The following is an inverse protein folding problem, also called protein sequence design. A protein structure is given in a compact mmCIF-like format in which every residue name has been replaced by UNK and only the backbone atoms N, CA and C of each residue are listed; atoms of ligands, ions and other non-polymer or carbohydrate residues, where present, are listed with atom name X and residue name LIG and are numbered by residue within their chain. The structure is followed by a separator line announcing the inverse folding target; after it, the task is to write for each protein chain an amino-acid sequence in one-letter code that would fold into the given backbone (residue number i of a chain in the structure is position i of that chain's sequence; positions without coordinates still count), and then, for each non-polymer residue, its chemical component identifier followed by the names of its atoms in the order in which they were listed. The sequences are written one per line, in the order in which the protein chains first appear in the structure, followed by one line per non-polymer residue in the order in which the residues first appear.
data_IF_317296548897
#
_entry.id   IF_317296548897
#
_cell.length_a   1.000
_cell.length_b   1.000
_cell.length_c   1.000
_cell.angle_alpha   90.00
_cell.angle_beta   90.00
_cell.angle_gamma   90.00
#
_symmetry.space_group_name_H-M   'P 1'
#
loop_
_entity.id
_entity.type
_entity.pdbx_description
1 polymer ?
#
# COMPACT_ATOMS: atom_id res chain seq x y z
N UNK A 1 12.28 19.60 -6.57
CA UNK A 1 11.66 18.72 -6.44
C UNK A 1 10.48 18.61 -5.42
N UNK A 2 9.42 18.17 -5.49
CA UNK A 2 8.37 18.33 -4.58
C UNK A 2 8.53 16.43 -3.96
N UNK A 3 8.33 16.13 -3.00
CA UNK A 3 8.70 14.64 -2.87
C UNK A 3 7.11 14.77 -1.35
N UNK A 4 6.91 13.05 -1.99
CA UNK A 4 5.44 12.76 -1.12
C UNK A 4 5.45 11.76 -0.26
N UNK A 5 5.37 11.86 1.26
CA UNK A 5 5.45 10.87 2.05
C UNK A 5 3.66 10.19 2.05
N UNK A 6 4.00 9.13 2.28
CA UNK A 6 2.74 8.09 2.15
C UNK A 6 3.59 7.28 3.81
N UNK A 7 2.20 7.51 5.01
CA UNK A 7 2.09 6.47 5.65
C UNK A 7 1.35 5.60 6.11
N UNK A 8 1.84 4.23 6.34
CA UNK A 8 0.50 3.23 6.83
C UNK A 8 -0.05 3.32 8.42
N UNK A 9 -1.26 3.52 8.29
CA UNK A 9 -2.05 3.63 9.33
C UNK A 9 -2.47 2.53 9.97
N UNK A 10 -2.60 2.04 11.04
CA UNK A 10 -3.36 0.95 11.52
C UNK A 10 -4.50 1.19 12.94
N UNK A 11 -4.32 2.90 12.95
CA UNK A 11 -5.31 3.23 14.69
C UNK A 11 -5.27 4.95 14.15
N UNK A 12 -6.60 4.94 14.36
CA UNK A 12 -6.59 6.33 14.55
C UNK A 12 -5.69 7.66 14.76
N UNK A 13 -5.34 6.74 15.85
CA UNK A 13 -4.38 8.27 16.44
C UNK A 13 -2.87 8.17 15.66
N UNK A 14 -2.64 6.86 15.34
CA UNK A 14 -0.71 6.62 14.13
C UNK A 14 -1.40 7.71 13.05
N UNK A 15 -2.60 7.74 12.31
CA UNK A 15 -2.91 8.65 10.97
C UNK A 15 -2.98 9.77 11.64
N UNK A 16 -3.94 10.52 12.99
CA UNK A 16 -3.95 11.61 13.29
C UNK A 16 -2.54 12.32 13.55
N UNK A 17 -1.39 11.16 13.68
CA UNK A 17 -0.12 11.75 14.40
C UNK A 17 0.82 12.19 13.13
N UNK A 18 0.91 11.12 12.31
CA UNK A 18 1.50 11.12 10.62
C UNK A 18 0.58 12.37 10.32
N UNK A 19 -0.44 12.40 10.12
CA UNK A 19 -0.74 13.90 9.87
C UNK A 19 -0.24 15.54 10.52
N UNK A 20 -0.60 14.91 11.40
CA UNK A 20 0.22 16.12 11.90
C UNK A 20 1.81 16.67 12.22
N UNK A 21 2.31 15.30 11.37
CA UNK A 21 3.66 15.08 11.30
C UNK A 21 4.04 16.07 9.79
N UNK A 22 3.38 15.57 9.07
CA UNK A 22 3.54 16.32 7.97
C UNK A 22 3.10 15.17 6.86
N UNK A 23 2.65 14.02 6.77
CA UNK A 23 2.58 13.07 6.16
C UNK A 23 1.63 13.43 4.86
N UNK A 24 2.02 13.56 3.50
CA UNK A 24 1.00 14.13 2.47
C UNK A 24 -0.43 12.66 2.10
N UNK A 25 0.11 11.80 2.98
CA UNK A 25 -0.62 10.27 2.97
C UNK A 25 -1.17 9.56 3.55
N UNK A 26 -1.95 8.90 3.96
CA UNK A 26 -2.24 7.37 4.36
C UNK A 26 -2.99 6.43 3.42
N UNK A 27 -1.59 5.72 4.04
CA UNK A 27 -2.21 3.71 3.49
C UNK A 27 -2.79 3.44 4.54
N UNK A 28 -4.34 3.38 4.82
CA UNK A 28 -5.11 2.37 6.04
C UNK A 28 -5.07 1.03 5.62
N UNK A 29 -5.31 0.52 6.76
CA UNK A 29 -4.85 -0.85 6.86
C UNK A 29 -5.23 -1.29 8.34
N UNK A 30 -5.34 -2.43 8.25
CA UNK A 30 -5.64 -3.33 9.39
C UNK A 30 -4.96 -4.63 9.53
N UNK A 31 -4.82 -5.19 10.22
CA UNK A 31 -3.74 -6.50 10.57
C UNK A 31 -2.13 -6.23 10.48
N UNK A 32 -1.64 -5.56 11.12
CA UNK A 32 -0.20 -5.31 10.98
C UNK A 32 0.83 -6.50 10.89
N UNK A 33 0.22 -7.33 11.20
CA UNK A 33 1.02 -9.08 11.78
C UNK A 33 0.84 -9.56 10.29
N UNK A 34 0.21 -9.48 9.25
CA UNK A 34 -0.08 -9.83 7.70
C UNK A 34 0.17 -8.71 6.72
N UNK A 35 0.93 -7.71 7.00
CA UNK A 35 1.14 -6.45 6.12
C UNK A 35 0.22 -5.71 5.94
N UNK A 36 -1.01 -5.55 6.69
CA UNK A 36 -1.96 -5.28 6.42
C UNK A 36 -2.87 -5.90 5.03
N UNK A 37 -4.47 -5.78 5.98
CA UNK A 37 -5.98 -6.20 5.08
C UNK A 37 -6.75 -5.08 5.30
N UNK A 38 -7.89 -4.87 4.65
CA UNK A 38 -8.40 -4.34 4.30
C UNK A 38 -9.06 -3.76 5.41
N UNK A 39 -9.13 -2.69 5.85
CA UNK A 39 -9.29 -2.26 7.42
C UNK A 39 -11.75 -2.04 7.23
N UNK A 40 -12.36 -2.21 8.76
CA UNK A 40 -12.90 -2.14 8.76
C UNK A 40 -13.83 -1.14 8.30
N UNK A 41 -15.44 -0.78 7.62
CA UNK A 41 -16.18 -0.07 7.33
C UNK A 41 -16.08 1.23 8.70
N UNK A 42 -15.86 0.60 9.49
CA UNK A 42 -16.01 1.80 10.76
C UNK A 42 -14.59 2.67 10.71
N UNK A 43 -13.49 2.08 10.28
CA UNK A 43 -12.04 2.39 10.95
C UNK A 43 -11.77 3.35 9.49
N UNK A 44 -12.26 2.80 8.35
CA UNK A 44 -12.47 4.21 6.86
C UNK A 44 -13.36 5.22 7.25
N UNK A 45 -14.60 4.78 7.72
CA UNK A 45 -15.33 6.39 7.80
C UNK A 45 -14.98 7.16 8.95
N UNK A 46 -14.18 6.32 10.12
CA UNK A 46 -13.67 7.41 11.24
C UNK A 46 -12.73 8.27 10.66
N UNK A 47 -11.55 7.46 10.18
CA UNK A 47 -10.69 7.82 9.60
C UNK A 47 -10.59 9.17 8.19
N UNK A 48 -11.48 9.21 7.67
CA UNK A 48 -12.01 9.58 6.41
C UNK A 48 -12.62 11.24 7.37
N UNK A 49 -13.15 10.90 8.47
CA UNK A 49 -13.83 12.10 8.75
C UNK A 49 -12.98 13.26 9.85
N UNK A 50 -11.69 12.31 10.09
CA UNK A 50 -10.77 12.61 10.98
C UNK A 50 -9.26 13.50 9.95
N UNK A 51 -9.08 12.77 8.67
CA UNK A 51 -8.42 13.16 8.12
C UNK A 51 -8.72 13.99 6.79
N UNK A 52 -7.63 15.11 6.51
CA UNK A 52 -7.50 16.39 5.71
C UNK A 52 -6.63 15.98 4.46
N UNK A 53 -6.28 15.58 4.90
CA UNK A 53 -4.80 14.52 3.69
C UNK A 53 -5.33 13.73 2.91
N UNK A 54 -4.77 12.32 1.84
CA UNK A 54 -4.81 11.85 1.11
C UNK A 54 -5.44 10.18 2.03
N UNK A 55 -6.75 9.66 1.69
CA UNK A 55 -6.77 8.34 2.17
C UNK A 55 -6.97 7.55 1.64
N UNK A 56 -5.68 6.08 1.06
CA UNK A 56 -5.40 4.90 0.72
C UNK A 56 -5.98 4.16 1.45
N UNK A 57 -7.34 3.49 1.32
CA UNK A 57 -7.37 1.94 2.31
C UNK A 57 -6.94 0.95 1.24
N UNK A 58 -6.07 -0.06 1.79
CA UNK A 58 -6.04 -1.47 1.23
C UNK A 58 -7.18 -2.27 0.74
N UNK A 59 -7.39 -2.72 0.03
CA UNK A 59 -8.42 -3.77 -0.49
C UNK A 59 -7.28 -5.62 -0.40
N UNK A 60 -7.23 -5.82 0.56
CA UNK A 60 -6.69 -7.42 0.96
C UNK A 60 -7.68 -7.86 1.54
N UNK A 61 -8.01 -9.10 1.25
CA UNK A 61 -9.36 -9.38 2.50
C UNK A 61 -8.78 -10.86 3.22
N UNK A 62 -7.70 -11.20 3.43
CA UNK A 62 -7.09 -11.77 4.19
C UNK A 62 -5.41 -11.59 4.23
N UNK A 63 -4.75 -11.69 4.62
CA UNK A 63 -3.34 -11.82 4.97
C UNK A 63 -2.82 -12.82 4.31
N UNK A 64 -1.37 -13.61 4.61
CA UNK A 64 -1.17 -15.23 3.15
C UNK A 64 -0.66 -14.20 1.62
N UNK A 65 -0.88 -14.88 0.69
CA UNK A 65 -0.84 -15.05 -1.00
C UNK A 65 -1.61 -13.83 -1.36
N UNK A 66 -1.20 -13.66 -3.06
CA UNK A 66 -1.75 -12.53 -3.27
C UNK A 66 -2.99 -13.40 -4.83
N UNK A 67 -2.90 -14.75 -4.36
CA UNK A 67 -3.85 -15.61 -5.08
C UNK A 67 -5.05 -15.39 -4.80
N UNK A 68 -6.26 -15.12 -4.91
CA UNK A 68 -7.67 -14.95 -4.45
C UNK A 68 -8.61 -16.02 -4.73
N UNK A 69 -9.73 -16.54 -4.05
CA UNK A 69 -10.51 -17.13 -4.91
C UNK A 69 -12.07 -16.18 -5.64
N UNK A 70 -12.79 -16.79 -6.30
CA UNK A 70 -13.77 -15.35 -6.76
C UNK A 70 -14.86 -15.26 -5.53
N UNK A 71 -15.00 -15.83 -4.51
CA UNK A 71 -15.67 -15.25 -3.52
C UNK A 71 -14.50 -14.10 -2.90
N UNK A 72 -13.55 -14.60 -3.08
CA UNK A 72 -12.47 -13.07 -1.56
C UNK A 72 -12.17 -12.24 -2.72
N UNK A 73 -12.95 -12.19 -4.42
CA UNK A 73 -12.52 -11.27 -4.82
C UNK A 73 -13.90 -10.79 -4.94
N UNK A 74 -15.20 -11.15 -4.87
CA UNK A 74 -16.57 -10.42 -4.51
C UNK A 74 -16.33 -9.27 -3.46
N UNK A 75 -15.79 -9.81 -2.37
CA UNK A 75 -15.37 -9.24 -1.08
C UNK A 75 -14.56 -7.28 -1.52
N UNK A 76 -13.38 -7.71 -2.36
CA UNK A 76 -12.66 -6.91 -2.85
C UNK A 76 -13.58 -6.49 -3.66
N UNK A 77 -14.27 -6.12 -4.71
CA UNK A 77 -15.44 -5.39 -4.95
C UNK A 77 -16.47 -4.81 -4.57
N UNK A 78 -16.88 -4.93 -3.01
CA UNK A 78 -17.87 -4.60 -2.33
C UNK A 78 -16.69 -3.68 -1.57
N UNK A 79 -15.56 -4.18 -0.98
CA UNK A 79 -15.19 -3.01 -0.35
C UNK A 79 -14.55 -1.77 -1.24
N UNK A 80 -14.05 -2.06 -2.43
CA UNK A 80 -13.75 -0.85 -3.64
C UNK A 80 -14.89 0.28 -3.46
N UNK A 81 -16.66 -0.41 -3.90
CA UNK A 81 -17.63 0.34 -3.51
C UNK A 81 -17.64 1.20 -2.71
N UNK A 82 -17.65 0.51 -1.07
CA UNK A 82 -17.47 1.60 0.28
C UNK A 82 -16.72 2.32 0.48
N UNK A 83 -15.15 2.36 -0.38
CA UNK A 83 -13.90 3.12 0.10
C UNK A 83 -14.66 4.35 -0.94
N UNK A 84 -15.04 3.99 -2.15
CA UNK A 84 -15.89 4.93 -3.25
C UNK A 84 -17.06 5.85 -2.36
N UNK A 85 -18.01 5.15 -1.93
CA UNK A 85 -19.02 6.02 -1.30
C UNK A 85 -18.40 6.65 0.39
N UNK A 86 -17.54 6.44 0.70
CA UNK A 86 -17.05 6.84 1.85
C UNK A 86 -15.71 8.28 1.35
N UNK A 87 -15.98 8.31 0.28
CA UNK A 87 -15.21 9.84 -0.26
C UNK A 87 -13.81 9.32 0.00
N UNK A 88 -12.91 8.19 -0.26
CA UNK A 88 -11.53 7.90 -0.30
C UNK A 88 -11.09 8.45 -0.97
N UNK A 89 -9.79 8.64 -1.35
CA UNK A 89 -9.07 9.50 -2.76
C UNK A 89 -8.47 8.51 -3.62
N UNK A 90 -8.13 6.83 -3.03
CA UNK A 90 -7.49 6.07 -3.81
C UNK A 90 -8.32 4.49 -2.76
N UNK A 91 -7.51 3.80 -3.94
CA UNK A 91 -7.57 2.06 -3.35
C UNK A 91 -6.20 1.80 -3.49
N UNK A 92 -6.15 0.81 -2.36
CA UNK A 92 -4.42 0.21 -2.64
C UNK A 92 -5.09 -1.73 -3.25
N UNK A 93 -4.12 -2.10 -4.13
CA UNK A 93 -4.61 -3.42 -4.66
C UNK A 93 -3.85 -4.45 -5.00
N UNK A 94 -4.15 -5.90 -5.40
CA UNK A 94 -3.01 -6.09 -6.12
C UNK A 94 -3.51 -7.85 -5.96
N UNK A 95 -2.95 -8.60 -6.92
CA UNK A 95 -3.59 -9.86 -7.59
C UNK A 95 -2.57 -10.67 -8.63
N UNK A 96 -1.90 -11.65 -7.96
CA UNK A 96 -1.02 -12.77 -8.80
C UNK A 96 -2.03 -13.94 -9.57
N UNK A 97 -1.60 -14.15 -10.44
CA UNK A 97 -1.69 -15.53 -10.76
C UNK A 97 -1.22 -17.00 -10.13
N UNK A 98 -1.28 -17.78 -9.88
CA UNK A 98 -0.33 -18.93 -9.25
C UNK A 98 1.29 -19.07 -10.15
N UNK A 99 1.13 -18.45 -11.07
CA UNK A 99 2.53 -18.46 -11.61
C UNK A 99 3.39 -17.52 -11.61
N UNK A 100 3.30 -16.51 -10.75
CA UNK A 100 3.76 -15.12 -10.05
C UNK A 100 3.33 -13.99 -11.45
N UNK A 101 2.55 -14.17 -12.45
CA UNK A 101 2.13 -12.87 -13.47
C UNK A 101 0.75 -12.44 -12.73
N UNK A 102 0.76 -11.13 -13.15
CA UNK A 102 -0.40 -10.08 -12.63
C UNK A 102 -1.57 -10.28 -13.09
N UNK A 103 -2.70 -11.02 -12.57
CA UNK A 103 -4.29 -11.03 -13.06
C UNK A 103 -4.70 -10.05 -13.35
N UNK A 104 -4.35 -9.78 -14.33
CA UNK A 104 -5.15 -8.24 -15.05
C UNK A 104 -6.32 -8.31 -15.12
N UNK A 105 -6.88 -9.29 -15.92
CA UNK A 105 -8.46 -9.25 -15.75
C UNK A 105 -8.90 -8.99 -14.48
N UNK A 106 -8.74 -9.43 -13.02
CA UNK A 106 -9.60 -8.87 -11.94
C UNK A 106 -9.01 -7.56 -11.84
N UNK A 107 -7.86 -7.15 -11.70
CA UNK A 107 -7.32 -5.94 -11.24
C UNK A 107 -7.99 -4.96 -12.15
N UNK A 108 -8.13 -4.83 -13.69
CA UNK A 108 -8.81 -4.01 -14.24
C UNK A 108 -9.93 -3.62 -14.15
N UNK A 109 -10.99 -4.67 -13.54
CA UNK A 109 -12.13 -4.61 -12.88
C UNK A 109 -12.47 -3.88 -11.80
N UNK A 110 -11.40 -3.89 -10.97
CA UNK A 110 -11.26 -3.14 -9.44
C UNK A 110 -10.84 -1.52 -10.22
N UNK A 111 -10.27 -1.59 -11.18
CA UNK A 111 -9.25 -0.13 -11.51
C UNK A 111 -10.43 0.31 -11.98
N UNK A 112 -11.73 -0.19 -13.00
CA UNK A 112 -13.13 0.06 -13.53
C UNK A 112 -13.76 0.89 -12.30
N UNK A 113 -14.17 -0.19 -11.37
CA UNK A 113 -15.00 -0.04 -10.42
C UNK A 113 -14.35 0.96 -9.20
N UNK A 114 -13.24 1.31 -9.60
CA UNK A 114 -12.81 2.76 -8.32
C UNK A 114 -13.05 3.84 -8.39
N UNK A 115 -12.89 3.69 -10.43
CA UNK A 115 -13.00 4.95 -10.64
C UNK A 115 -14.10 5.74 -10.43
N UNK A 116 -14.05 7.25 -10.13
CA UNK A 116 -12.80 8.18 -10.24
C UNK A 116 -11.48 8.28 -9.29
N UNK A 117 -11.62 7.24 -8.20
CA UNK A 117 -10.21 7.09 -7.25
C UNK A 117 -8.78 6.37 -7.90
N UNK A 118 -8.12 7.00 -7.36
CA UNK A 118 -6.94 6.59 -7.92
C UNK A 118 -6.82 5.04 -7.60
N UNK A 119 -5.88 4.14 -7.76
CA UNK A 119 -5.44 2.73 -7.79
C UNK A 119 -4.20 2.39 -7.22
N UNK A 120 -3.44 1.73 -6.54
CA UNK A 120 -1.90 1.72 -6.43
C UNK A 120 -2.03 0.33 -5.98
N UNK A 121 -0.96 -0.20 -6.98
CA UNK A 121 -0.62 -1.79 -7.11
C UNK A 121 0.38 -1.47 -5.59
N UNK A 122 0.15 -2.54 -4.66
CA UNK A 122 0.67 -3.05 -3.85
C UNK A 122 1.95 -3.41 -3.58
N UNK A 123 2.52 -4.31 -2.67
CA UNK A 123 3.85 -5.37 -2.40
C UNK A 123 3.36 -6.91 -3.00
N UNK A 124 2.17 -7.15 -3.25
CA UNK A 124 2.20 -8.17 -4.67
C UNK A 124 3.33 -7.76 -5.46
N UNK A 125 3.30 -6.74 -6.28
CA UNK A 125 4.59 -6.55 -7.13
C UNK A 125 6.21 -7.13 -6.95
N UNK A 126 6.11 -7.89 -5.32
CA UNK A 126 7.52 -7.61 -4.65
C UNK A 126 7.71 -9.00 -4.98
N UNK A 127 6.32 -9.77 -5.58
CA UNK A 127 6.05 -11.40 -5.79
C UNK A 127 6.13 -12.22 -6.56
N UNK A 128 6.14 -10.95 -8.25
CA UNK A 128 6.11 -11.34 -9.42
C UNK A 128 6.86 -12.14 -10.38
N UNK A 129 7.12 -12.93 -11.31
CA UNK A 129 7.85 -13.76 -11.72
C UNK A 129 8.95 -12.94 -12.70
N UNK A 130 8.30 -12.11 -13.37
CA UNK A 130 8.90 -11.08 -13.96
C UNK A 130 8.82 -9.49 -13.50
N UNK A 131 9.52 -8.95 -13.22
CA UNK A 131 9.40 -7.25 -12.93
C UNK A 131 8.91 -6.64 -13.65
N UNK A 132 9.74 -6.55 -14.74
CA UNK A 132 9.46 -5.94 -16.13
C UNK A 132 8.69 -5.50 -17.14
N UNK A 133 7.77 -6.87 -16.88
CA UNK A 133 6.88 -7.57 -17.90
C UNK A 133 5.70 -7.20 -16.69
N UNK A 134 5.50 -7.33 -15.44
CA UNK A 134 4.67 -6.51 -14.72
C UNK A 134 4.13 -5.13 -14.80
N UNK A 135 5.40 -4.86 -14.74
CA UNK A 135 5.51 -3.31 -14.67
C UNK A 135 4.47 -2.83 -15.94
N UNK A 136 4.58 -3.17 -17.13
CA UNK A 136 3.82 -2.83 -18.25
C UNK A 136 2.36 -3.81 -17.95
N UNK A 137 2.19 -4.53 -17.12
CA UNK A 137 0.89 -5.24 -17.34
C UNK A 137 0.07 -4.69 -16.45
N UNK A 138 0.67 -3.77 -14.98
CA UNK A 138 -0.32 -3.03 -14.27
C UNK A 138 -0.45 -1.55 -15.00
N UNK A 139 0.49 -0.91 -15.98
CA UNK A 139 0.56 0.18 -16.36
C UNK A 139 -0.44 -0.16 -17.10
N UNK A 140 -0.66 -0.77 -18.25
CA UNK A 140 -2.24 -1.62 -19.42
C UNK A 140 -3.29 -1.15 -18.36
N UNK A 141 -3.35 -2.06 -16.95
CA UNK A 141 -4.60 -2.18 -16.13
C UNK A 141 -5.12 -0.98 -15.55
N UNK A 142 -4.28 0.54 -15.90
CA UNK A 142 -4.46 1.88 -15.42
C UNK A 142 -4.21 2.55 -14.04
N UNK A 143 -3.36 1.67 -13.40
CA UNK A 143 -2.86 2.05 -12.28
C UNK A 143 -2.00 2.81 -12.03
N UNK A 144 -1.98 4.00 -10.99
CA UNK A 144 -1.41 5.13 -11.19
C UNK A 144 0.19 4.93 -10.29
N UNK A 145 0.32 4.10 -9.58
CA UNK A 145 1.05 3.79 -8.52
C UNK A 145 1.58 2.29 -8.50
N UNK A 146 3.01 2.04 -8.11
CA UNK A 146 3.15 0.52 -7.58
C UNK A 146 4.39 0.97 -6.64
N UNK A 147 3.84 0.29 -4.94
CA UNK A 147 4.62 0.49 -4.14
C UNK A 147 5.25 -1.02 -3.56
N UNK A 148 6.74 -0.71 -4.34
CA UNK A 148 7.50 -2.26 -4.03
C UNK A 148 8.99 -1.38 -3.27
N UNK A 149 9.35 -2.96 -3.03
CA UNK A 149 11.26 -3.12 -2.04
C UNK A 149 12.05 -3.10 -3.43
N UNK A 150 11.45 -3.27 -4.53
CA UNK A 150 12.56 -3.62 -5.21
C UNK A 150 12.70 -5.29 -5.52
N UNK A 151 11.51 -6.04 -5.15
CA UNK A 151 11.62 -7.28 -4.93
C UNK A 151 13.12 -8.21 -3.35
N UNK A 152 13.48 -7.26 -3.13
CA UNK A 152 14.23 -7.87 -1.74
C UNK A 152 13.25 -7.35 -0.34
N UNK A 153 13.88 -7.48 0.78
CA UNK A 153 13.46 -7.82 1.87
C UNK A 153 13.29 -6.08 2.26
N UNK A 154 14.05 -5.30 2.25
CA UNK A 154 13.63 -4.06 2.36
C UNK A 154 14.05 -2.73 0.83
N UNK A 155 13.60 -1.63 1.04
CA UNK A 155 13.86 -1.24 -0.33
C UNK A 155 15.31 -0.63 -0.75
N UNK A 156 16.12 -0.43 0.06
CA UNK A 156 17.55 -0.04 -0.05
C UNK A 156 18.19 -1.07 -0.81
N UNK A 157 17.73 -2.07 -0.54
CA UNK A 157 18.57 -3.26 -1.15
C UNK A 157 17.88 -3.64 -2.58
N UNK A 158 16.91 -3.16 -2.50
CA UNK A 158 16.40 -3.16 -3.79
C UNK A 158 16.27 -1.94 -4.97
N UNK A 159 17.55 -0.68 -4.12
CA UNK A 159 17.54 0.44 -4.70
C UNK A 159 17.89 0.34 -6.74
N UNK A 160 18.34 -0.76 -6.75
CA UNK A 160 18.97 -0.76 -8.48
C UNK A 160 17.44 -1.17 -9.07
N UNK A 161 16.85 -1.94 -9.12
CA UNK A 161 15.88 -2.75 -9.28
C UNK A 161 14.37 -1.16 -9.12
N UNK A 162 14.42 -0.84 -8.15
CA UNK A 162 13.66 0.42 -8.10
C UNK A 162 13.87 1.50 -9.61
N UNK A 163 15.34 1.94 -9.71
CA UNK A 163 15.96 2.88 -10.62
C UNK A 163 15.32 2.18 -11.99
N UNK A 164 16.02 1.41 -11.52
CA UNK A 164 15.67 0.21 -13.44
C UNK A 164 13.87 0.48 -13.69
N UNK A 165 12.95 0.12 -12.43
CA UNK A 165 11.67 0.24 -13.16
C UNK A 165 10.82 1.97 -13.27
N UNK A 166 11.65 2.68 -12.58
CA UNK A 166 11.21 4.28 -12.47
C UNK A 166 11.77 4.59 -14.05
N UNK A 167 13.17 4.17 -14.61
CA UNK A 167 13.34 4.65 -15.78
C UNK A 167 12.64 3.81 -17.15
N UNK A 168 12.14 2.32 -16.94
CA UNK A 168 10.98 2.01 -18.06
C UNK A 168 9.79 2.35 -17.67
N UNK A 169 9.37 2.66 -16.60
CA UNK A 169 7.88 3.55 -16.55
C UNK A 169 8.12 4.66 -17.09
N UNK A 170 8.92 5.55 -17.29
CA UNK A 170 9.08 6.45 -17.96
C UNK A 170 7.94 7.39 -17.82
N UNK A 171 7.68 7.83 -16.32
CA UNK A 171 6.35 8.98 -16.24
C UNK A 171 5.48 8.58 -16.08
N UNK A 172 5.13 6.81 -17.06
CA UNK A 172 3.30 6.50 -17.01
C UNK A 172 3.18 5.87 -16.21
N UNK A 173 3.93 5.37 -14.58
CA UNK A 173 3.19 5.14 -13.33
C UNK A 173 4.34 5.49 -12.62
N UNK A 174 3.81 5.85 -11.52
CA UNK A 174 4.59 6.34 -10.35
C UNK A 174 5.25 5.17 -9.62
N UNK A 175 6.62 4.89 -9.58
CA UNK A 175 7.16 3.64 -8.67
C UNK A 175 7.70 4.18 -7.03
N UNK A 176 6.76 3.82 -6.64
CA UNK A 176 6.91 4.39 -4.82
C UNK A 176 7.83 3.39 -3.92
N UNK A 177 8.98 3.60 -3.53
CA UNK A 177 9.71 2.73 -2.55
C UNK A 177 9.20 2.82 -1.48
N UNK A 178 8.73 1.31 -0.89
CA UNK A 178 8.28 0.87 0.52
C UNK A 178 9.17 -0.12 1.27
N UNK A 179 8.83 -0.32 2.20
CA UNK A 179 9.88 -1.69 3.17
C UNK A 179 11.16 -0.87 3.77
N UNK A 180 11.15 -0.68 5.14
CA UNK A 180 12.29 -0.18 6.14
C UNK A 180 12.45 1.22 5.39
N UNK A 181 11.95 2.05 4.42
CA UNK A 181 12.01 3.15 4.75
C UNK A 181 12.06 4.20 5.59
N UNK A 182 13.03 5.22 6.20
CA UNK A 182 13.27 5.09 7.28
C UNK A 182 13.82 7.08 7.41
N UNK A 183 13.68 7.55 8.51
CA UNK A 183 14.64 9.35 8.04
C UNK A 183 15.87 8.88 8.08
N UNK A 184 16.52 8.01 8.63
CA UNK A 184 18.12 7.66 8.38
C UNK A 184 18.52 7.49 6.78
N UNK A 185 17.50 6.70 6.10
CA UNK A 185 17.96 6.57 5.05
C UNK A 185 17.08 6.32 3.98
N UNK A 186 16.40 7.67 3.85
CA UNK A 186 15.41 7.88 2.44
C UNK A 186 16.24 8.85 1.82
N UNK A 187 16.58 10.03 2.25
CA UNK A 187 17.38 10.31 1.17
C UNK A 187 18.23 9.54 0.44
N UNK A 188 19.25 8.65 0.84
CA UNK A 188 20.05 7.59 0.23
C UNK A 188 19.63 6.93 -0.61
N UNK A 189 18.12 6.76 -0.37
CA UNK A 189 17.07 5.97 -1.15
C UNK A 189 17.01 6.93 -2.45
N UNK A 190 16.36 8.36 -2.54
CA UNK A 190 15.76 8.94 -3.17
C UNK A 190 17.07 8.77 -4.01
N UNK A 191 18.27 9.44 -3.94
CA UNK A 191 19.86 9.80 -4.60
C UNK A 191 19.56 8.36 -5.06
N UNK A 192 19.77 7.46 -5.36
CA UNK A 192 19.39 6.16 -5.65
C UNK A 192 19.17 5.40 -6.73
N UNK A 193 17.91 5.87 -6.64
CA UNK A 193 16.63 5.30 -7.12
C UNK A 193 15.43 6.26 -8.49
N UNK A 194 16.07 7.71 -7.98
CA UNK A 194 14.95 8.97 -8.47
C UNK A 194 13.68 8.83 -7.92
N UNK A 195 13.24 7.99 -7.21
CA UNK A 195 11.89 8.16 -6.58
C UNK A 195 11.80 9.55 -5.90
N UNK A 196 10.14 9.60 -6.13
CA UNK A 196 9.46 10.99 -5.86
C UNK A 196 8.79 10.98 -4.63
N UNK A 197 7.80 9.56 -4.39
CA UNK A 197 7.44 8.94 -3.98
C UNK A 197 7.74 8.16 -2.55
N UNK A 198 7.48 8.02 -1.25
CA UNK A 198 7.70 7.00 -0.34
C UNK A 198 7.14 6.71 0.70
N UNK A 199 6.54 5.10 0.61
CA UNK A 199 6.30 4.80 1.49
C UNK A 199 7.02 4.39 2.99
N UNK A 200 6.48 4.57 4.12
CA UNK A 200 7.18 4.46 5.53
C UNK A 200 6.19 3.86 6.64
N UNK A 201 6.54 3.03 6.73
CA UNK A 201 5.56 2.91 8.55
C UNK A 201 5.79 3.07 9.34
N UNK A 202 6.80 4.09 9.92
CA UNK A 202 7.06 5.13 10.92
C UNK A 202 6.49 4.67 12.08
N UNK A 203 6.43 3.15 12.29
CA UNK A 203 6.53 2.55 13.41
C UNK A 203 7.16 2.65 14.15
N UNK A 204 6.51 2.96 15.48
CA UNK A 204 6.96 3.24 17.26
C UNK A 204 5.90 2.41 18.01
N UNK A 205 6.49 0.98 18.87
CA UNK A 205 5.69 0.84 20.08
C UNK A 205 5.67 1.29 21.38
N UNK A 206 4.68 1.65 21.97
CA UNK A 206 4.18 1.87 22.90
C UNK A 206 4.05 1.30 23.82
N UNK A 207 3.67 1.03 24.91
CA UNK A 207 3.43 0.32 26.21
C UNK A 207 1.54 0.15 26.09
N UNK A 208 1.30 -0.72 26.38
CA UNK A 208 -0.46 -0.23 26.55
C UNK A 208 -0.97 0.51 28.00
N UNK A 209 -1.62 1.08 27.93
CA UNK A 209 -2.51 1.72 29.23
C UNK A 209 -3.22 0.49 30.26
N UNK A 210 -2.94 -0.58 29.88
CA UNK A 210 -3.72 -1.51 30.55
C UNK A 210 -3.41 -1.90 31.92
N UNK A 211 -4.00 -2.32 32.88
CA UNK A 211 -3.13 -2.07 34.72
C UNK A 211 -3.54 -3.59 34.83
N UNK A 212 -3.76 -4.21 34.05
CA UNK A 212 -4.50 -5.99 34.63
C UNK A 212 -3.58 -6.55 33.44
N UNK A 213 -2.98 -7.42 33.95
CA UNK A 213 -2.10 -8.94 32.66
C UNK A 213 -2.17 -9.50 33.54
N UNK A 214 -3.33 -10.69 32.63
CA UNK A 214 -2.95 -12.01 33.28
C UNK A 214 -2.06 -12.98 33.03
N UNK A 215 -1.23 -13.16 34.06
CA UNK A 215 0.22 -13.80 33.74
C UNK A 215 0.35 -15.23 33.15
N UNK A 216 -1.46 -15.97 32.93
CA UNK A 216 -0.90 -17.29 32.18
C UNK A 216 -1.19 -17.37 31.20
N UNK A 217 -1.79 -15.75 29.99
CA UNK A 217 -1.38 -15.52 29.09
C UNK A 217 -0.25 -14.78 28.77
N UNK A 218 0.62 -15.67 27.61
CA UNK A 218 1.80 -14.91 26.74
C UNK A 218 1.62 -14.40 25.73
N UNK A 219 1.33 -13.06 25.52
CA UNK A 219 1.61 -12.50 24.45
C UNK A 219 2.46 -12.56 23.55
#
# INVERSE_FOLDING_TARGET
MIFTLEVIGFNIESCTIAQLAGAHRIELCDNPGEGGTTPSYGFIKTARKNLQIDLFPIIRPRGGDFLYFDEEFEVMKADVKICKELECDAVVIGMLYSDGTVDKKRCSQLVELAYPLGVTFHRAFDRVADPLKALEDIIDVGCERILTSGLQPNALDGAEMIASLIKQANERIIIMPGSGVRSDNIIELAKKTGATEFHSSARMYINSNMTYTNAAMKE
#
